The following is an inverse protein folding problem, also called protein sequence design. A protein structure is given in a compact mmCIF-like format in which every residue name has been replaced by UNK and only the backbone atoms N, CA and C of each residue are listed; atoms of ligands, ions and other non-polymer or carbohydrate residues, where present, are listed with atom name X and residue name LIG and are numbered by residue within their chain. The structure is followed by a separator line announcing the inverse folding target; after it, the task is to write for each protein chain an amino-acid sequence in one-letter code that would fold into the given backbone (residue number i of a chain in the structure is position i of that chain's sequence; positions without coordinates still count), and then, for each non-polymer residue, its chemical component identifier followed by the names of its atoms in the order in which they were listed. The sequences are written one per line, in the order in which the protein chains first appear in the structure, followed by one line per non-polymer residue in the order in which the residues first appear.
data_IF_322144064978
#
_entry.id   IF_322144064978
#
_cell.length_a   1.000
_cell.length_b   1.000
_cell.length_c   1.000
_cell.angle_alpha   90.00
_cell.angle_beta   90.00
_cell.angle_gamma   90.00
#
_symmetry.space_group_name_H-M   'P 1'
#
loop_
_entity.id
_entity.type
_entity.pdbx_description
1 polymer ?
#
# COMPACT_ATOMS: atom_id res chain seq x y z
N UNK A 1 -3.65 -27.40 -0.08
CA UNK A 1 -2.69 -26.80 0.47
C UNK A 1 -2.47 -25.12 -0.04
N UNK A 2 -2.87 -25.36 -1.77
CA UNK A 2 -3.49 -24.05 -2.60
C UNK A 2 -4.52 -23.26 -2.19
N UNK A 3 -5.52 -23.38 -1.76
CA UNK A 3 -6.84 -23.00 -0.89
C UNK A 3 -6.28 -21.66 0.05
N UNK A 4 -5.33 -22.51 1.08
CA UNK A 4 -5.28 -21.52 2.21
C UNK A 4 -4.18 -20.53 1.68
N UNK A 5 -2.92 -20.85 1.05
CA UNK A 5 -2.15 -19.71 0.36
C UNK A 5 -2.86 -18.76 -0.94
N UNK A 6 -3.68 -19.16 -1.21
CA UNK A 6 -4.68 -18.24 -1.91
C UNK A 6 -5.45 -17.41 -1.37
N UNK A 7 -5.86 -17.81 0.07
CA UNK A 7 -6.75 -17.20 0.91
C UNK A 7 -5.51 -16.15 1.24
N UNK A 8 -4.28 -16.60 1.87
CA UNK A 8 -3.66 -15.41 2.44
C UNK A 8 -3.09 -14.08 1.83
N UNK A 9 -2.62 -14.95 0.47
CA UNK A 9 -2.34 -13.91 -0.58
C UNK A 9 -3.59 -13.04 -0.43
N UNK A 10 -4.74 -13.61 -1.10
CA UNK A 10 -6.10 -12.86 -0.50
C UNK A 10 -6.35 -11.45 0.48
N UNK A 11 -5.87 -12.06 1.61
CA UNK A 11 -5.61 -10.84 2.65
C UNK A 11 -4.54 -9.83 2.33
N UNK A 12 -3.49 -10.68 2.38
CA UNK A 12 -2.17 -9.16 2.42
C UNK A 12 -2.61 -8.89 1.32
N UNK A 13 -3.12 -9.03 0.10
CA UNK A 13 -3.04 -8.27 -0.99
C UNK A 13 -4.67 -7.17 -0.77
N UNK A 14 -5.28 -7.14 0.11
CA UNK A 14 -6.32 -6.48 0.44
C UNK A 14 -5.93 -5.60 2.27
N UNK A 15 -5.00 -6.03 2.32
CA UNK A 15 -4.31 -4.59 3.47
C UNK A 15 -3.11 -3.95 2.57
N UNK A 16 -2.33 -4.37 1.70
CA UNK A 16 -1.53 -3.69 0.69
C UNK A 16 -2.15 -2.82 0.08
N UNK A 17 -3.15 -3.46 -0.62
CA UNK A 17 -3.39 -3.26 -2.41
C UNK A 17 -4.46 -1.53 -1.70
N UNK A 18 -3.96 -0.18 -1.38
CA UNK A 18 -4.77 0.73 -1.45
C UNK A 18 -4.55 1.61 -2.34
N UNK A 19 -4.98 2.80 -1.56
CA UNK A 19 -4.68 4.26 -2.48
C UNK A 19 -3.62 4.16 -3.29
N UNK A 20 -2.58 4.44 -2.62
CA UNK A 20 -1.49 4.84 -3.27
C UNK A 20 -1.52 3.58 -4.42
N UNK A 21 -1.47 2.49 -4.22
CA UNK A 21 -1.29 1.43 -5.83
C UNK A 21 -2.38 1.22 -6.72
N UNK A 22 -3.00 2.61 -6.71
CA UNK A 22 -4.25 2.73 -7.50
C UNK A 22 -4.12 3.93 -8.28
N UNK A 23 -2.68 4.49 -7.32
CA UNK A 23 -2.88 6.35 -8.04
C UNK A 23 -1.21 6.33 -9.00
N UNK A 24 -0.35 5.82 -8.01
CA UNK A 24 1.05 6.02 -8.57
C UNK A 24 1.53 4.98 -9.58
N UNK A 25 1.27 3.66 -9.83
CA UNK A 25 1.31 3.18 -11.03
C UNK A 25 0.85 3.57 -12.20
N UNK A 26 -0.61 4.23 -12.85
CA UNK A 26 -0.87 4.75 -13.80
C UNK A 26 -0.44 6.17 -13.94
N UNK A 27 0.06 6.64 -13.04
CA UNK A 27 0.35 8.10 -13.03
C UNK A 27 2.05 8.19 -13.37
N UNK A 28 2.90 7.16 -12.94
CA UNK A 28 4.03 6.58 -13.61
C UNK A 28 3.94 6.29 -14.96
N UNK A 29 3.26 5.70 -15.48
CA UNK A 29 2.76 4.88 -16.70
C UNK A 29 2.79 6.18 -17.81
N UNK A 30 1.83 7.35 -17.54
CA UNK A 30 1.77 8.18 -18.21
C UNK A 30 2.83 9.03 -18.22
N UNK A 31 4.02 9.28 -17.19
CA UNK A 31 4.48 10.42 -16.79
C UNK A 31 6.23 9.64 -17.24
N UNK A 32 6.24 8.60 -17.24
CA UNK A 32 7.41 7.65 -17.61
C UNK A 32 7.49 7.91 -19.09
N UNK A 33 7.04 8.04 -20.29
CA UNK A 33 6.72 7.62 -21.35
C UNK A 33 8.01 6.69 -21.88
N UNK A 34 8.53 6.72 -22.69
CA UNK A 34 9.84 5.48 -23.39
C UNK A 34 10.56 4.87 -22.42
N UNK A 35 10.64 5.74 -20.74
CA UNK A 35 10.99 4.76 -19.67
C UNK A 35 10.45 4.49 -18.57
N UNK A 36 9.27 3.50 -19.35
CA UNK A 36 8.51 2.84 -18.49
C UNK A 36 8.91 1.58 -17.59
N UNK A 37 10.09 1.23 -18.74
CA UNK A 37 10.37 -0.21 -17.62
C UNK A 37 11.51 0.30 -16.60
N UNK A 38 12.05 0.97 -16.56
CA UNK A 38 13.12 1.67 -15.37
C UNK A 38 12.45 2.06 -14.14
N UNK A 39 11.34 2.92 -14.51
CA UNK A 39 10.52 3.26 -13.72
C UNK A 39 9.73 2.37 -13.05
N UNK A 40 9.19 1.63 -13.38
CA UNK A 40 8.14 0.40 -13.32
C UNK A 40 9.02 -0.84 -12.19
N UNK A 41 10.27 -0.69 -12.45
CA UNK A 41 11.16 -1.24 -11.62
C UNK A 41 11.71 -0.82 -10.39
N UNK A 42 11.73 0.40 -10.59
CA UNK A 42 11.87 0.90 -9.35
C UNK A 42 10.83 1.17 -8.07
N UNK A 43 10.04 1.63 -8.81
CA UNK A 43 8.65 1.16 -8.39
C UNK A 43 8.31 0.01 -7.21
N UNK A 44 8.63 -1.08 -7.89
CA UNK A 44 7.94 -2.36 -7.78
C UNK A 44 8.85 -2.52 -6.82
N UNK A 45 10.15 -2.41 -7.29
CA UNK A 45 11.40 -2.55 -5.90
C UNK A 45 11.05 -2.15 -4.67
N UNK A 46 10.92 -0.57 -4.59
CA UNK A 46 10.73 -0.20 -3.15
C UNK A 46 9.40 -0.37 -2.65
N UNK A 47 7.76 -0.11 -3.67
CA UNK A 47 6.69 -0.33 -3.24
C UNK A 47 6.17 -2.04 -2.44
N UNK A 48 6.81 -2.97 -3.30
CA UNK A 48 6.79 -4.01 -3.36
C UNK A 48 7.38 -4.93 -2.63
N UNK A 49 8.73 -5.09 -2.77
CA UNK A 49 9.80 -5.87 -2.84
C UNK A 49 9.96 -5.56 -1.36
N UNK A 50 10.79 -4.27 -0.65
CA UNK A 50 10.97 -3.66 0.78
C UNK A 50 9.40 -3.75 1.34
N UNK A 51 8.37 -3.47 1.42
CA UNK A 51 7.11 -4.25 2.11
C UNK A 51 7.33 -5.70 2.35
N UNK A 52 7.36 -6.65 1.06
CA UNK A 52 6.80 -8.31 1.17
C UNK A 52 8.13 -8.31 2.13
N UNK A 53 9.38 -8.02 2.31
CA UNK A 53 10.49 -8.16 2.90
C UNK A 53 10.63 -8.10 4.08
N UNK A 54 9.94 -6.72 4.80
CA UNK A 54 9.91 -6.09 5.77
C UNK A 54 8.65 -7.10 6.46
N UNK A 55 7.56 -7.48 6.00
CA UNK A 55 7.00 -8.58 6.47
C UNK A 55 7.42 -9.96 6.54
N UNK A 56 7.84 -10.19 5.84
CA UNK A 56 8.75 -11.72 5.92
C UNK A 56 9.73 -11.77 7.50
N UNK A 57 10.76 -10.41 6.81
CA UNK A 57 11.75 -10.66 8.61
C UNK A 57 10.41 -9.57 9.62
N UNK A 58 9.55 -9.75 9.88
CA UNK A 58 9.00 -9.47 10.96
C UNK A 58 8.24 -10.47 11.32
N UNK A 59 8.03 -11.37 10.22
CA UNK A 59 7.69 -12.98 10.66
C UNK A 59 8.10 -13.64 11.07
N UNK A 60 9.73 -13.61 11.10
CA UNK A 60 10.42 -14.66 11.27
C UNK A 60 10.83 -14.25 12.88
N UNK A 61 10.63 -13.28 13.21
CA UNK A 61 10.96 -12.62 14.75
C UNK A 61 10.05 -12.62 15.54
N UNK A 62 9.53 -13.60 16.46
CA UNK A 62 8.23 -13.86 17.25
C UNK A 62 7.99 -12.96 18.43
N UNK A 63 9.14 -11.69 18.63
CA UNK A 63 8.91 -10.89 18.95
C UNK A 63 8.89 -9.77 18.45
N UNK A 64 8.85 -9.63 17.73
CA UNK A 64 8.68 -8.40 16.38
C UNK A 64 9.27 -7.49 16.40
N UNK A 65 9.31 -6.37 15.42
CA UNK A 65 9.91 -5.05 14.98
C UNK A 65 10.67 -4.70 16.43
N UNK A 66 9.28 -4.19 17.89
CA UNK A 66 9.69 -3.36 18.58
C UNK A 66 10.44 -4.60 19.63
N UNK A 67 10.90 -5.28 20.13
CA UNK A 67 12.24 -6.16 20.55
C UNK A 67 13.51 -6.57 19.75
N UNK A 68 13.45 -6.25 18.25
CA UNK A 68 14.59 -6.46 17.70
C UNK A 68 15.39 -5.00 17.96
N UNK A 69 14.58 -3.96 17.98
CA UNK A 69 15.52 -2.72 17.85
C UNK A 69 15.65 -2.13 19.22
N UNK A 70 14.76 -3.05 20.68
CA UNK A 70 15.15 -2.78 21.59
C UNK A 70 16.39 -3.19 21.97
N UNK A 71 16.96 -4.40 21.61
CA UNK A 71 17.83 -5.47 21.59
C UNK A 71 19.21 -4.72 21.27
N UNK A 72 19.09 -4.39 19.93
CA UNK A 72 20.02 -4.39 18.63
C UNK A 72 20.61 -3.03 18.98
N UNK A 73 19.55 -1.65 19.06
CA UNK A 73 19.66 -0.35 19.00
C UNK A 73 20.00 0.01 20.37
N UNK A 74 18.20 0.19 21.12
CA UNK A 74 17.96 0.67 22.37
C UNK A 74 16.69 0.73 22.58
N UNK A 75 15.96 0.66 23.97
CA UNK A 75 14.59 0.72 24.31
C UNK A 75 13.89 1.65 24.12
N UNK A 76 14.58 3.25 24.43
CA UNK A 76 14.13 4.20 23.85
C UNK A 76 13.77 4.85 22.46
N UNK A 77 15.25 4.35 21.58
CA UNK A 77 14.90 4.67 20.08
C UNK A 77 13.97 3.81 19.32
N UNK A 78 13.60 2.41 19.79
CA UNK A 78 12.49 1.33 19.71
C UNK A 78 10.71 2.36 19.45
N UNK A 79 10.95 3.01 20.72
CA UNK A 79 9.51 3.62 21.52
C UNK A 79 9.43 5.21 20.47
N UNK A 80 10.71 5.78 20.34
CA UNK A 80 10.34 6.57 19.41
C UNK A 80 10.25 6.90 17.81
N UNK A 81 10.79 5.56 17.27
CA UNK A 81 10.67 4.88 15.69
C UNK A 81 9.20 4.35 15.82
N UNK A 82 8.41 3.60 16.76
CA UNK A 82 7.34 3.24 16.46
C UNK A 82 6.36 4.62 16.80
N UNK A 83 6.64 6.00 17.29
CA UNK A 83 5.65 6.85 17.95
C UNK A 83 5.52 7.65 16.20
N UNK A 84 6.78 7.91 15.79
CA UNK A 84 6.84 8.66 14.38
C UNK A 84 5.92 7.95 13.64
N UNK A 85 6.56 6.72 13.36
CA UNK A 85 5.75 5.27 12.33
C UNK A 85 4.52 5.67 12.38
N UNK A 86 4.21 5.31 13.55
CA UNK A 86 2.88 5.72 13.83
C UNK A 86 1.71 6.80 13.44
N UNK A 87 2.31 8.08 13.72
CA UNK A 87 2.17 9.31 13.70
C UNK A 87 2.34 9.87 11.98
N UNK A 88 3.26 9.35 11.10
CA UNK A 88 3.27 9.53 9.99
C UNK A 88 2.45 8.82 9.15
N UNK A 89 1.91 7.33 9.76
CA UNK A 89 0.51 6.67 9.09
C UNK A 89 -0.64 7.08 9.21
N UNK A 90 -0.87 7.31 10.55
CA UNK A 90 -2.49 7.96 10.86
C UNK A 90 -2.32 9.43 10.47
N UNK A 91 -2.35 10.35 11.89
CA UNK A 91 -2.62 11.78 11.79
C UNK A 91 -1.86 12.81 10.79
N UNK A 92 -0.35 11.97 10.28
CA UNK A 92 0.42 13.16 9.87
C UNK A 92 0.66 13.16 8.28
N UNK A 93 0.54 11.55 7.82
CA UNK A 93 0.88 11.61 6.33
C UNK A 93 -0.17 10.77 5.35
N UNK A 94 0.04 9.51 6.11
CA UNK A 94 -1.59 8.80 4.86
C UNK A 94 -2.82 8.76 5.03
N UNK A 95 -3.20 8.80 6.09
CA UNK A 95 -4.58 9.04 6.10
C UNK A 95 -5.09 10.72 5.77
N UNK A 96 -4.20 11.59 5.78
CA UNK A 96 -4.71 12.78 5.09
C UNK A 96 -4.79 12.89 3.55
N UNK A 97 -3.68 11.86 3.31
CA UNK A 97 -2.90 12.00 1.88
C UNK A 97 -4.36 11.03 1.03
N UNK A 98 -4.73 9.63 1.95
CA UNK A 98 -5.58 9.44 0.83
C UNK A 98 -7.31 10.02 0.89
N UNK A 99 -8.10 10.88 1.19
CA UNK A 99 -8.69 11.86 1.96
C UNK A 99 -8.30 13.25 0.37
N UNK A 100 -7.21 13.79 0.24
CA UNK A 100 -7.41 14.42 -0.23
C UNK A 100 -6.75 14.16 -1.63
N UNK A 101 -6.71 12.90 -2.33
CA UNK A 101 -6.40 12.10 -3.13
C UNK A 101 -7.93 11.87 -3.75
N UNK A 102 -8.11 10.86 -2.68
CA UNK A 102 -9.52 10.74 -3.41
C UNK A 102 -10.50 11.91 -3.73
N UNK A 103 -10.46 13.38 -3.10
CA UNK A 103 -10.90 14.51 -3.99
C UNK A 103 -10.26 14.62 -5.25
N UNK A 104 -8.96 14.69 -5.51
CA UNK A 104 -8.35 15.08 -6.52
C UNK A 104 -8.65 14.41 -7.86
N UNK A 105 -8.68 12.61 -7.45
CA UNK A 105 -8.77 12.15 -8.60
C UNK A 105 -9.88 11.79 -8.89
N UNK A 106 -11.18 11.72 -7.97
CA UNK A 106 -12.17 11.23 -7.77
C UNK A 106 -13.18 12.69 -8.09
N UNK A 107 -13.40 13.40 -7.90
CA UNK A 107 -14.16 14.78 -7.08
C UNK A 107 -13.72 15.91 -8.17
N UNK A 108 -12.55 16.16 -7.78
CA UNK A 108 -12.46 17.38 -8.38
C UNK A 108 -12.41 17.81 -9.58
N UNK A 109 -11.97 16.59 -10.91
CA UNK A 109 -12.24 17.14 -12.00
C UNK A 109 -14.07 16.83 -12.55
N UNK A 110 -14.56 16.72 -11.91
CA UNK A 110 -16.25 16.80 -11.87
C UNK A 110 -16.63 18.34 -11.56
N UNK A 111 -15.94 18.93 -10.75
CA UNK A 111 -16.46 20.60 -10.39
C UNK A 111 -16.23 21.65 -11.21
N UNK A 112 -16.38 22.63 -10.66
CA UNK A 112 -16.04 23.42 -11.65
C UNK A 112 -14.79 24.15 -10.98
N UNK A 113 -13.79 24.86 -11.30
CA UNK A 113 -12.26 25.45 -11.28
C UNK A 113 -12.40 26.46 -9.86
N UNK A 114 -14.14 26.88 -9.98
CA UNK A 114 -14.11 28.09 -8.89
C UNK A 114 -14.57 27.70 -7.30
N UNK A 115 -14.82 26.15 -7.52
CA UNK A 115 -15.73 25.70 -5.94
C UNK A 115 -14.62 24.95 -5.57
N UNK A 116 -13.59 24.46 -6.13
CA UNK A 116 -12.26 23.80 -5.82
C UNK A 116 -11.90 23.93 -4.14
N UNK A 117 -11.80 24.78 -3.52
CA UNK A 117 -11.47 24.90 -1.82
C UNK A 117 -12.67 24.55 -1.23
N UNK A 118 -13.64 24.94 -1.18
CA UNK A 118 -15.19 24.77 -0.46
C UNK A 118 -14.95 23.32 -0.72
N UNK A 119 -15.13 22.61 -2.13
CA UNK A 119 -15.43 21.60 -2.35
C UNK A 119 -14.60 20.29 -1.87
N UNK A 120 -13.09 20.48 -1.29
CA UNK A 120 -12.33 20.09 -0.61
C UNK A 120 -12.59 20.39 1.20
N UNK A 121 -13.13 21.20 1.33
CA UNK A 121 -13.53 21.20 3.22
C UNK A 121 -14.34 19.74 3.13
N UNK A 122 -15.41 20.61 2.19
CA UNK A 122 -16.89 19.75 2.33
C UNK A 122 -16.51 18.04 2.06
N UNK A 123 -16.38 17.54 1.26
CA UNK A 123 -15.19 15.93 0.94
C UNK A 123 -14.33 15.73 2.05
N UNK A 124 -13.85 16.43 2.58
CA UNK A 124 -12.91 15.80 3.31
C UNK A 124 -13.47 15.66 4.60
N UNK A 125 -14.19 16.55 5.32
CA UNK A 125 -15.19 16.59 6.22
C UNK A 125 -15.93 15.24 6.40
N UNK A 126 -16.68 14.62 5.14
CA UNK A 126 -17.24 14.06 4.65
C UNK A 126 -16.82 12.32 4.66
N UNK A 127 -15.67 12.78 4.41
CA UNK A 127 -14.85 11.74 3.84
C UNK A 127 -14.28 10.59 5.68
N UNK A 128 -13.85 11.54 6.13
CA UNK A 128 -12.98 11.63 8.05
C UNK A 128 -14.60 11.33 8.68
N UNK A 129 -15.57 12.08 8.92
CA UNK A 129 -17.02 11.49 9.23
C UNK A 129 -17.48 9.87 8.79
N UNK A 130 -17.30 9.82 7.60
CA UNK A 130 -17.97 8.30 6.80
C UNK A 130 -16.48 7.35 7.57
N UNK A 131 -15.49 7.41 7.99
CA UNK A 131 -14.63 6.75 7.96
C UNK A 131 -14.69 6.42 9.33
N UNK A 132 -14.87 7.72 10.24
CA UNK A 132 -15.28 7.04 11.90
C UNK A 132 -16.21 6.75 12.18
N UNK A 133 -17.37 7.12 11.20
CA UNK A 133 -18.57 5.98 11.64
C UNK A 133 -18.30 4.37 11.50
N UNK A 134 -17.46 4.40 10.28
CA UNK A 134 -16.72 2.61 9.84
C UNK A 134 -16.69 2.39 10.76
N UNK A 135 -15.01 2.97 11.53
CA UNK A 135 -14.34 2.39 12.59
C UNK A 135 -14.85 2.44 14.22
N UNK A 136 -16.00 2.63 14.55
CA UNK A 136 -16.90 2.84 15.70
C UNK A 136 -17.34 0.84 15.81
N UNK A 137 -17.04 0.46 14.62
CA UNK A 137 -17.21 -1.23 14.21
C UNK A 137 -16.29 -2.27 14.17
N UNK A 138 -14.74 -2.24 14.89
CA UNK A 138 -13.35 -2.85 14.45
C UNK A 138 -13.89 -4.44 14.30
N UNK A 139 -14.41 -4.76 15.03
CA UNK A 139 -14.86 -6.28 14.82
C UNK A 139 -15.10 -6.80 13.04
N UNK A 140 -15.54 -6.24 12.74
CA UNK A 140 -16.45 -6.43 11.26
C UNK A 140 -15.42 -5.54 9.97
N UNK A 141 -14.37 -4.98 10.98
CA UNK A 141 -13.73 -4.42 9.87
C UNK A 141 -12.64 -4.78 8.95
N UNK A 142 -11.94 -5.97 9.52
CA UNK A 142 -11.16 -6.85 8.86
C UNK A 142 -11.94 -7.88 7.89
N UNK A 143 -13.43 -8.49 8.68
CA UNK A 143 -13.95 -9.00 7.86
C UNK A 143 -14.13 -8.29 6.36
N UNK A 144 -15.03 -6.90 6.36
CA UNK A 144 -15.44 -6.16 5.47
C UNK A 144 -14.49 -6.01 4.49
N UNK A 145 -12.71 -5.38 4.80
CA UNK A 145 -11.91 -5.83 3.87
C UNK A 145 -11.78 -7.02 2.87
N UNK A 146 -11.41 -7.88 3.49
CA UNK A 146 -11.42 -9.35 2.80
C UNK A 146 -12.30 -9.70 2.47
N UNK A 147 -13.35 -9.61 2.63
CA UNK A 147 -14.86 -10.30 2.13
C UNK A 147 -15.45 -9.03 0.68
N UNK A 148 -15.49 -8.09 1.02
CA UNK A 148 -16.12 -6.81 0.20
C UNK A 148 -14.79 -6.01 -0.36
N UNK A 149 -14.13 -5.57 0.44
CA UNK A 149 -12.86 -4.00 -0.29
C UNK A 149 -11.80 -5.01 -1.31
N UNK A 150 -11.23 -6.36 -0.83
CA UNK A 150 -10.44 -6.87 -1.77
C UNK A 150 -11.37 -7.62 -3.09
N UNK A 151 -12.86 -8.00 -3.39
CA UNK A 151 -12.97 -7.98 -4.68
C UNK A 151 -13.40 -6.97 -5.07
N UNK A 152 -13.71 -6.18 -4.88
CA UNK A 152 -14.53 -4.59 -5.49
C UNK A 152 -12.80 -4.16 -6.27
N UNK A 153 -11.72 -4.13 -5.49
CA UNK A 153 -10.09 -3.97 -6.08
C UNK A 153 -10.41 -4.71 -7.05
N UNK A 154 -10.39 -5.71 -6.93
CA UNK A 154 -9.92 -6.92 -8.20
C UNK A 154 -10.66 -6.91 -8.89
N UNK A 155 -11.99 -6.36 -8.92
CA UNK A 155 -12.76 -6.15 -10.33
C UNK A 155 -12.67 -5.11 -11.04
N UNK A 156 -11.81 -3.80 -10.10
CA UNK A 156 -11.85 -2.22 -10.91
C UNK A 156 -10.39 -2.62 -11.49
N UNK A 157 -9.71 -3.38 -10.82
CA UNK A 157 -8.15 -3.90 -11.88
C UNK A 157 -8.35 -4.02 -13.44
N UNK A 158 -9.40 -5.25 -13.24
CA UNK A 158 -9.86 -5.98 -14.16
C UNK A 158 -10.10 -4.66 -15.21
N UNK A 159 -11.11 -4.37 -14.96
CA UNK A 159 -12.03 -3.29 -15.79
C UNK A 159 -10.86 -2.11 -16.17
N UNK A 160 -10.30 -1.68 -15.31
CA UNK A 160 -9.29 -0.94 -15.73
C UNK A 160 -8.02 -1.49 -16.81
N UNK A 161 -7.98 -2.82 -16.59
CA UNK A 161 -6.57 -3.35 -17.60
C UNK A 161 -7.94 -3.13 -19.20
N UNK A 162 -8.73 -4.05 -18.73
CA UNK A 162 -9.78 -3.84 -20.07
C UNK A 162 -9.68 -2.75 -20.57
N UNK A 163 -10.31 -1.63 -20.48
CA UNK A 163 -10.39 -0.34 -20.83
C UNK A 163 -9.29 0.18 -21.29
N UNK A 164 -7.63 0.17 -20.72
CA UNK A 164 -6.68 0.42 -20.77
C UNK A 164 -6.20 0.08 -22.18
N UNK A 165 -6.37 -1.65 -22.39
CA UNK A 165 -6.14 -2.51 -23.47
C UNK A 165 -6.84 -2.05 -25.07
N UNK A 166 -8.28 -1.34 -24.37
CA UNK A 166 -9.15 -1.35 -25.60
C UNK A 166 -8.21 0.47 -26.02
N UNK A 167 -8.21 1.03 -25.36
CA UNK A 167 -7.24 2.39 -25.74
C UNK A 167 -6.00 2.67 -26.41
N UNK A 168 -5.24 1.04 -25.63
CA UNK A 168 -3.72 0.87 -25.96
C UNK A 168 -3.48 1.02 -27.45
N UNK A 169 -2.74 1.81 -28.13
CA UNK A 169 -2.07 2.37 -29.37
C UNK A 169 -2.99 3.54 -29.49
N UNK A 170 -4.37 3.90 -29.08
CA UNK A 170 -4.94 4.93 -29.76
C UNK A 170 -4.40 6.57 -29.72
N UNK A 171 -3.13 6.26 -28.99
CA UNK A 171 -2.31 7.66 -28.84
C UNK A 171 -0.98 7.65 -29.06
N UNK A 172 -0.20 8.37 -29.64
CA UNK A 172 1.11 8.46 -29.57
C UNK A 172 1.78 8.21 -28.18
N UNK A 173 2.72 7.52 -27.98
CA UNK A 173 3.63 7.68 -26.49
C UNK A 173 4.22 8.70 -26.03
N UNK A 174 3.57 9.26 -24.76
CA UNK A 174 4.16 10.83 -24.38
C UNK A 174 5.32 11.05 -23.72
N UNK A 175 5.92 12.11 -24.21
CA UNK A 175 7.24 12.22 -23.94
C UNK A 175 7.48 12.34 -22.07
N UNK A 176 8.78 11.48 -21.48
CA UNK A 176 9.02 11.15 -20.44
C UNK A 176 8.73 13.09 -19.97
N UNK A 177 8.47 12.75 -18.67
CA UNK A 177 7.99 14.54 -17.77
C UNK A 177 9.85 14.60 -17.26
N UNK A 178 10.42 16.05 -17.26
CA UNK A 178 11.53 16.11 -16.83
C UNK A 178 12.11 15.44 -16.05
N UNK A 179 11.76 14.88 -14.61
CA UNK A 179 12.12 14.30 -13.21
C UNK A 179 12.11 12.72 -14.09
N UNK A 180 11.26 12.07 -14.92
CA UNK A 180 11.55 10.54 -15.55
C UNK A 180 12.59 10.46 -16.36
N UNK A 181 12.76 11.55 -17.09
CA UNK A 181 13.67 12.35 -18.19
C UNK A 181 15.44 12.36 -17.17
N UNK A 182 15.16 12.63 -16.38
CA UNK A 182 16.42 12.60 -15.21
C UNK A 182 16.81 11.43 -14.39
N UNK A 183 15.76 10.65 -14.40
CA UNK A 183 15.73 9.17 -13.42
C UNK A 183 15.07 8.65 -13.47
N UNK A 184 14.51 7.73 -14.45
CA UNK A 184 13.18 6.97 -14.39
C UNK A 184 13.48 6.03 -13.40
N UNK A 185 14.63 4.96 -13.05
CA UNK A 185 14.21 4.23 -11.81
C UNK A 185 14.33 4.96 -10.67
N UNK A 186 15.09 6.04 -10.29
CA UNK A 186 15.11 6.77 -8.90
C UNK A 186 13.80 7.49 -8.60
N UNK A 187 13.37 7.98 -9.18
CA UNK A 187 11.56 8.69 -9.42
C UNK A 187 10.34 7.35 -9.25
N UNK A 188 10.91 6.36 -10.20
CA UNK A 188 9.69 5.05 -9.84
C UNK A 188 9.84 4.56 -8.13
N UNK A 189 11.25 4.49 -8.19
CA UNK A 189 11.57 3.87 -6.42
C UNK A 189 11.38 4.90 -5.36
N UNK A 190 11.06 6.23 -5.57
CA UNK A 190 10.37 7.78 -4.84
C UNK A 190 8.76 7.71 -4.70
N UNK A 191 7.91 7.14 -6.25
CA UNK A 191 6.62 6.59 -5.97
C UNK A 191 6.47 5.37 -5.15
N UNK A 192 7.28 4.24 -5.48
CA UNK A 192 7.16 3.05 -4.69
C UNK A 192 6.98 3.18 -3.09
N UNK A 193 8.24 4.09 -2.91
CA UNK A 193 8.57 4.60 -1.49
C UNK A 193 7.27 5.48 -0.81
N UNK A 194 6.34 6.29 -1.60
CA UNK A 194 5.39 6.96 -1.46
C UNK A 194 3.93 6.18 -1.49
N UNK A 195 4.26 5.33 -1.36
CA UNK A 195 3.12 4.06 -1.65
C UNK A 195 2.63 3.64 0.32
N UNK A 196 3.75 3.98 0.50
CA UNK A 196 4.01 3.86 2.40
C UNK A 196 3.52 2.24 2.72
N UNK A 197 3.87 1.61 1.66
CA UNK A 197 3.83 -0.02 2.59
C UNK A 197 4.42 -0.17 2.93
N UNK A 198 5.87 -0.34 2.62
CA UNK A 198 6.94 -0.68 3.42
C UNK A 198 6.64 0.01 4.63
N UNK A 199 6.32 0.91 5.07
CA UNK A 199 6.41 2.01 6.70
C UNK A 199 5.10 1.02 7.53
N UNK A 200 4.01 0.43 6.79
CA UNK A 200 3.01 -0.42 7.06
C UNK A 200 3.16 -1.58 7.24
N UNK A 201 3.73 -2.06 6.53
CA UNK A 201 4.75 -3.81 7.12
C UNK A 201 5.29 -3.91 8.31
N UNK A 202 6.14 -2.64 8.38
CA UNK A 202 6.47 -3.11 9.69
C UNK A 202 5.53 -2.97 11.15
N UNK A 203 4.27 -1.89 11.23
CA UNK A 203 3.42 -2.05 11.75
C UNK A 203 2.31 -2.84 11.99
N UNK A 204 2.32 -3.34 10.98
CA UNK A 204 1.34 -4.59 10.60
C UNK A 204 1.95 -5.94 10.96
N UNK A 205 3.31 -6.41 10.72
CA UNK A 205 3.60 -7.36 10.79
C UNK A 205 3.42 -8.32 11.88
N UNK A 206 3.27 -7.46 13.27
CA UNK A 206 2.80 -7.84 14.19
C UNK A 206 1.25 -8.52 14.24
N UNK A 207 0.51 -7.57 13.92
CA UNK A 207 -0.87 -8.27 13.55
C UNK A 207 -0.90 -9.02 12.51
N UNK A 208 0.23 -9.21 11.30
CA UNK A 208 -0.13 -10.05 10.41
C UNK A 208 0.27 -11.30 11.07
N UNK A 209 1.23 -11.04 11.75
CA UNK A 209 1.97 -12.58 12.48
C UNK A 209 0.46 -13.45 13.21
N UNK A 210 0.26 -12.88 13.89
CA UNK A 210 -1.69 -13.07 14.65
C UNK A 210 -2.41 -13.67 13.72
N UNK A 211 -2.88 -13.18 12.45
CA UNK A 211 -3.90 -13.76 11.71
C UNK A 211 -3.09 -14.21 10.95
N UNK A 212 -1.70 -14.70 10.33
CA UNK A 212 -0.96 -15.35 9.84
C UNK A 212 -1.23 -16.75 10.83
N UNK A 213 -1.10 -16.80 12.40
CA UNK A 213 -1.28 -18.11 12.89
C UNK A 213 -2.88 -17.98 13.53
N UNK A 214 -3.56 -17.38 12.72
CA UNK A 214 -4.63 -18.04 13.59
C UNK A 214 -5.44 -18.61 12.16
N UNK A 215 -4.90 -18.31 10.58
CA UNK A 215 -5.24 -19.09 9.78
C UNK A 215 -4.74 -20.83 9.75
N UNK A 216 -3.59 -21.12 10.42
CA UNK A 216 -3.61 -22.20 10.83
C UNK A 216 -2.13 -22.85 10.25
N UNK A 217 -1.16 -21.63 10.36
CA UNK A 217 -0.04 -21.60 9.89
C UNK A 217 0.61 -21.92 11.35
N UNK A 218 0.00 -23.04 12.03
CA UNK A 218 0.65 -23.05 13.48
C UNK A 218 2.11 -23.84 13.89
N UNK A 219 2.75 -24.47 12.65
CA UNK A 219 3.94 -24.45 12.55
C UNK A 219 5.26 -24.62 12.17
N UNK A 220 5.67 -23.97 13.51
CA UNK A 220 7.12 -23.18 13.50
C UNK A 220 8.50 -23.93 12.58
N UNK A 221 8.14 -24.73 11.80
CA UNK A 221 9.51 -25.51 11.15
C UNK A 221 8.75 -25.87 9.40
N UNK A 222 7.43 -25.29 9.49
CA UNK A 222 7.09 -25.09 7.72
C UNK A 222 7.47 -23.86 7.22
N UNK A 223 7.86 -22.72 8.03
CA UNK A 223 7.97 -21.77 7.33
C UNK A 223 9.64 -21.04 6.98
N UNK A 224 10.68 -21.73 7.79
CA UNK A 224 11.81 -22.05 7.45
C UNK A 224 11.96 -22.45 6.05
N UNK A 225 11.77 -23.90 6.47
CA UNK A 225 11.47 -24.77 4.98
C UNK A 225 11.41 -24.85 3.77
N UNK A 226 9.92 -23.92 3.99
CA UNK A 226 9.28 -23.43 2.80
C UNK A 226 9.40 -22.29 2.24
N UNK A 227 9.84 -21.48 2.47
CA UNK A 227 10.98 -20.19 1.62
C UNK A 227 12.15 -20.57 1.32
N UNK A 228 12.68 -22.25 1.26
CA UNK A 228 14.02 -22.22 0.76
C UNK A 228 15.42 -21.76 1.80
N UNK A 229 14.82 -21.13 3.19
CA UNK A 229 15.75 -20.34 3.61
C UNK A 229 16.54 -21.36 4.72
N UNK A 230 17.28 -21.99 4.53
CA UNK A 230 18.54 -22.45 5.36
C UNK A 230 19.15 -21.38 6.12
N UNK A 231 18.84 -21.43 7.30
CA UNK A 231 19.77 -21.15 8.43
C UNK A 231 19.37 -21.80 9.75
#
# INVERSE_FOLDING_TARGET
MIKKGALTGLLLFGIFFGAGNLIFPPSLGVQSGPNFWPAIGGFVLSGVGIAVLTLVIGTLNPKGYIHEISQKIAPWFAIVYLVALYLSIGPFFAIPRTATVAYEVGISPLLPKYTTGLGLIVFTTIYFVAAYLISLNPSKLLDRIGRILTPVFAILIIILIILGAFKYGSEATQQASAAYSISAFGQGFLEGYNTLDALAAVAFSVIAVTTLNQLGFKNKKNISQRFGLLV
#
